data_IF_558361678221
#
_entry.id   IF_558361678221
#
_cell.length_a   1.000
_cell.length_b   1.000
_cell.length_c   1.000
_cell.angle_alpha   90.00
_cell.angle_beta   90.00
_cell.angle_gamma   90.00
#
_symmetry.space_group_name_H-M   'P 1'
#
loop_
_entity.id
_entity.type
_entity.pdbx_description
1 polymer ?
#
# COMPACT_ATOMS: atom_id res chain seq x y z
N UNK A 1 -8.69 17.86 -11.21
CA UNK A 1 -8.75 18.63 -10.32
C UNK A 1 -10.13 18.76 -10.25
N UNK A 2 -11.36 18.66 -9.15
CA UNK A 2 -12.27 19.20 -9.06
C UNK A 2 -12.04 18.67 -7.13
N UNK A 3 -12.82 19.99 -6.85
CA UNK A 3 -13.14 19.41 -4.81
C UNK A 3 -14.40 18.99 -4.84
N UNK A 4 -14.82 18.40 -4.11
CA UNK A 4 -16.49 17.79 -3.52
C UNK A 4 -15.67 17.81 -1.49
N UNK A 5 -16.59 18.44 -1.06
CA UNK A 5 -16.62 18.72 0.52
C UNK A 5 -18.06 17.65 0.87
N UNK A 6 -17.21 16.52 1.60
CA UNK A 6 -17.76 15.46 2.06
C UNK A 6 -18.50 15.96 3.23
N UNK A 7 -19.91 16.12 3.19
CA UNK A 7 -20.98 16.01 4.25
C UNK A 7 -22.09 15.19 4.17
N UNK A 8 -22.25 14.39 5.35
CA UNK A 8 -23.56 13.55 5.57
C UNK A 8 -22.66 12.43 6.30
N UNK A 9 -23.56 12.66 7.64
CA UNK A 9 -23.41 12.06 8.72
C UNK A 9 -24.75 11.21 8.84
N UNK A 10 -24.59 9.88 9.02
CA UNK A 10 -25.81 8.93 9.18
C UNK A 10 -25.18 7.99 9.67
N UNK A 11 -25.84 7.97 11.39
CA UNK A 11 -25.61 6.93 12.38
C UNK A 11 -26.91 5.64 12.01
N UNK A 12 -26.61 4.52 12.14
CA UNK A 12 -27.51 3.56 12.69
C UNK A 12 -27.82 2.72 11.63
N UNK A 13 -27.48 1.69 11.31
CA UNK A 13 -28.34 -0.13 11.43
C UNK A 13 -26.90 -0.39 11.38
N UNK A 14 -26.51 -1.68 12.34
CA UNK A 14 -25.70 -2.69 12.86
C UNK A 14 -25.29 -3.73 11.64
N UNK A 15 -25.45 -3.22 10.08
CA UNK A 15 -24.61 -4.07 9.15
C UNK A 15 -23.30 -3.83 8.96
N UNK A 16 -22.37 -4.67 9.09
CA UNK A 16 -20.92 -4.69 8.80
C UNK A 16 -21.10 -3.68 7.14
N UNK A 17 -20.36 -2.54 7.64
CA UNK A 17 -20.46 -1.52 5.71
C UNK A 17 -19.69 -2.11 5.15
N UNK A 18 -20.16 -3.11 4.11
CA UNK A 18 -19.27 -3.08 2.78
C UNK A 18 -18.11 -1.89 2.21
N UNK A 19 -17.06 -2.26 2.56
CA UNK A 19 -15.79 -1.44 2.46
C UNK A 19 -15.99 -1.31 0.68
N UNK A 20 -16.44 -0.65 0.21
CA UNK A 20 -16.09 -0.63 -1.05
C UNK A 20 -14.66 -0.04 -1.81
N UNK A 21 -13.57 -0.97 -2.14
CA UNK A 21 -12.34 -0.24 -3.06
C UNK A 21 -12.38 0.54 -3.40
N UNK A 22 -11.13 1.12 -3.52
CA UNK A 22 -11.48 2.72 -4.08
C UNK A 22 -10.82 2.50 -5.81
N UNK A 23 -11.62 3.26 -6.24
CA UNK A 23 -10.81 3.08 -7.55
C UNK A 23 -12.03 1.53 -8.66
N UNK A 24 -12.98 0.69 -7.47
CA UNK A 24 -13.47 -0.25 -8.19
C UNK A 24 -13.48 -0.78 -9.78
N UNK A 25 -14.20 0.28 -10.04
CA UNK A 25 -15.17 0.15 -11.42
C UNK A 25 -14.05 0.10 -12.42
N UNK A 26 -12.82 1.22 -12.19
CA UNK A 26 -11.84 1.74 -13.19
C UNK A 26 -10.78 0.44 -12.94
N UNK A 27 -10.84 -0.10 -12.09
CA UNK A 27 -9.61 -1.38 -11.68
C UNK A 27 -10.24 -2.63 -12.50
N UNK A 28 -11.45 -2.46 -12.39
CA UNK A 28 -12.10 -4.16 -13.14
C UNK A 28 -12.36 -3.91 -14.37
N UNK A 29 -12.73 -2.24 -15.22
CA UNK A 29 -11.94 -1.68 -16.73
C UNK A 29 -10.66 -2.26 -17.50
N UNK A 30 -10.16 -1.48 -16.17
CA UNK A 30 -8.59 -1.36 -16.73
C UNK A 30 -7.73 -3.14 -16.63
N UNK A 31 -8.42 -3.89 -15.71
CA UNK A 31 -8.33 -4.98 -15.28
C UNK A 31 -8.30 -6.22 -16.69
N UNK A 32 -10.06 -6.13 -17.47
CA UNK A 32 -11.13 -6.93 -18.13
C UNK A 32 -11.14 -8.08 -18.24
N UNK A 33 -11.34 -8.29 -16.74
CA UNK A 33 -11.58 -10.24 -16.76
C UNK A 33 -12.50 -10.44 -17.33
N UNK A 34 -12.22 -12.21 -17.34
CA UNK A 34 -12.70 -13.09 -18.61
C UNK A 34 -12.93 -14.65 -17.88
N UNK A 35 -13.88 -14.80 -18.33
CA UNK A 35 -14.01 -16.41 -17.93
C UNK A 35 -12.66 -17.04 -18.31
N UNK A 36 -12.19 -18.29 -17.89
CA UNK A 36 -10.48 -18.97 -18.19
C UNK A 36 -10.01 -18.46 -18.03
N UNK A 37 -9.89 -17.31 -17.37
CA UNK A 37 -8.06 -16.34 -17.02
C UNK A 37 -8.03 -16.26 -15.92
N UNK A 38 -6.76 -16.28 -15.48
CA UNK A 38 -6.35 -16.46 -13.87
C UNK A 38 -5.55 -14.77 -13.77
N UNK A 39 -5.78 -13.94 -12.59
CA UNK A 39 -6.28 -13.18 -12.12
C UNK A 39 -5.11 -13.46 -10.62
N UNK A 40 -3.88 -12.45 -10.48
CA UNK A 40 -3.33 -12.36 -9.24
C UNK A 40 -4.30 -11.14 -8.57
N UNK A 41 -4.10 -11.37 -7.41
CA UNK A 41 -4.80 -9.91 -6.61
C UNK A 41 -3.65 -10.07 -5.40
N UNK A 42 -2.52 -9.14 -5.33
CA UNK A 42 -1.62 -9.27 -5.08
C UNK A 42 -1.99 -8.58 -3.27
N UNK A 43 -3.35 -7.91 -3.08
CA UNK A 43 -3.33 -6.99 -1.90
C UNK A 43 -4.80 -7.63 -1.46
N UNK A 44 -4.95 -8.78 -1.06
CA UNK A 44 -6.36 -9.02 -1.16
C UNK A 44 -7.16 -8.55 0.05
N UNK A 45 -6.64 -8.23 1.02
CA UNK A 45 -7.30 -6.96 2.28
C UNK A 45 -8.97 -8.10 2.54
N UNK A 46 -9.50 -7.00 2.18
CA UNK A 46 -11.13 -7.66 2.63
C UNK A 46 -11.59 -8.64 1.53
N UNK A 47 -11.52 -8.66 0.52
CA UNK A 47 -11.57 -9.45 -1.12
C UNK A 47 -12.94 -8.50 -1.81
N UNK A 48 -12.34 -7.23 -1.70
CA UNK A 48 -13.42 -6.33 -2.93
C UNK A 48 -13.22 -6.46 -4.01
N UNK A 49 -11.84 -6.27 -4.62
CA UNK A 49 -10.96 -6.50 -6.26
C UNK A 49 -11.35 -8.00 -6.02
N UNK A 50 -11.07 -8.97 -5.76
CA UNK A 50 -11.20 -10.28 -5.79
C UNK A 50 -12.74 -11.37 -6.04
N UNK A 51 -13.74 -10.68 -5.03
CA UNK A 51 -14.73 -10.94 -4.99
C UNK A 51 -15.37 -10.20 -6.70
N UNK A 52 -15.20 -8.75 -7.38
CA UNK A 52 -15.70 -8.39 -8.36
C UNK A 52 -15.13 -9.36 -9.66
N UNK A 53 -13.66 -9.90 -9.47
CA UNK A 53 -12.67 -10.19 -10.73
C UNK A 53 -13.82 -11.16 -10.91
N UNK A 54 -14.30 -12.27 -9.67
CA UNK A 54 -14.56 -13.50 -9.39
C UNK A 54 -15.98 -13.42 -10.19
N UNK A 55 -16.92 -12.41 -10.08
CA UNK A 55 -18.16 -12.22 -10.82
C UNK A 55 -18.17 -11.89 -12.40
N UNK A 56 -16.87 -11.23 -13.16
CA UNK A 56 -16.36 -11.29 -14.49
C UNK A 56 -16.15 -12.63 -14.78
N UNK A 57 -16.37 -13.94 -13.81
CA UNK A 57 -15.93 -14.88 -14.39
C UNK A 57 -14.73 -15.57 -14.25
N UNK A 58 -13.72 -14.91 -13.80
CA UNK A 58 -12.09 -14.94 -13.94
C UNK A 58 -12.09 -16.37 -12.75
N UNK A 59 -10.89 -17.02 -12.55
CA UNK A 59 -10.11 -17.72 -11.17
C UNK A 59 -9.30 -16.52 -10.58
N UNK A 60 -8.93 -16.43 -9.40
CA UNK A 60 -7.96 -15.40 -8.59
C UNK A 60 -7.29 -15.99 -8.01
N UNK A 61 -5.88 -15.72 -7.36
CA UNK A 61 -4.54 -16.10 -6.80
C UNK A 61 -5.19 -14.91 -5.92
N UNK A 62 -5.11 -14.83 -4.69
CA UNK A 62 -5.28 -13.71 -3.66
C UNK A 62 -3.90 -14.15 -2.78
N UNK A 63 -3.13 -12.54 -2.38
CA UNK A 63 -2.20 -12.88 -1.79
C UNK A 63 -2.84 -11.90 -0.25
N UNK A 64 -1.93 -12.25 0.58
CA UNK A 64 -1.66 -11.60 2.06
C UNK A 64 -0.75 -11.30 2.66
N UNK A 65 0.06 -10.74 2.93
CA UNK A 65 0.93 -10.63 4.09
C UNK A 65 -0.09 -10.80 5.67
N UNK A 66 -0.85 -10.31 5.70
CA UNK A 66 -1.68 -10.20 6.88
C UNK A 66 -2.23 -11.45 7.02
N UNK A 67 -2.29 -12.34 8.33
CA UNK A 67 -2.81 -13.48 8.25
C UNK A 67 -4.16 -13.31 8.37
N UNK A 68 -4.56 -12.36 9.40
CA UNK A 68 -5.90 -12.44 9.67
C UNK A 68 -6.83 -11.70 8.36
N UNK A 69 -6.49 -11.18 7.23
CA UNK A 69 -6.95 -11.21 5.63
C UNK A 69 -7.08 -12.30 5.22
N UNK A 70 -5.95 -13.59 5.30
CA UNK A 70 -6.71 -14.71 5.10
C UNK A 70 -7.13 -15.46 5.33
N UNK A 71 -7.38 -15.32 7.31
CA UNK A 71 -8.86 -16.16 7.71
C UNK A 71 -9.61 -15.54 7.67
N UNK A 72 -10.09 -14.25 7.10
CA UNK A 72 -11.70 -13.52 6.79
C UNK A 72 -11.60 -13.79 5.67
N UNK A 73 -10.80 -14.26 4.88
CA UNK A 73 -10.96 -14.53 3.28
C UNK A 73 -11.73 -15.68 2.64
N UNK A 74 -11.28 -17.11 4.29
CA UNK A 74 -11.90 -18.54 4.20
C UNK A 74 -13.30 -18.66 3.15
N UNK A 75 -14.36 -17.91 4.26
CA UNK A 75 -15.46 -18.18 3.62
C UNK A 75 -15.97 -17.60 1.94
N UNK A 76 -14.81 -16.78 1.59
CA UNK A 76 -15.13 -16.66 0.36
C UNK A 76 -14.48 -17.45 -0.83
N UNK A 77 -13.39 -18.13 -0.58
CA UNK A 77 -12.47 -18.80 -1.11
C UNK A 77 -13.42 -20.39 -1.27
N UNK A 78 -14.80 -20.52 -0.05
CA UNK A 78 -15.61 -21.80 -0.45
C UNK A 78 -16.81 -21.58 -0.98
N UNK A 79 -16.60 -20.21 -1.16
CA UNK A 79 -18.17 -19.92 -1.83
C UNK A 79 -17.92 -20.06 -3.44
N UNK A 80 -16.18 -19.17 -3.43
CA UNK A 80 -16.04 -19.31 -5.33
C UNK A 80 -16.13 -20.55 -6.04
N UNK A 81 -16.58 -21.91 -5.71
CA UNK A 81 -16.22 -23.09 -6.20
C UNK A 81 -15.15 -23.64 -6.58
N UNK A 82 -14.23 -23.24 -6.05
CA UNK A 82 -12.62 -23.58 -6.41
C UNK A 82 -11.87 -22.45 -7.51
N UNK A 83 -12.89 -21.35 -7.53
CA UNK A 83 -12.09 -20.38 -8.65
C UNK A 83 -11.40 -19.15 -7.61
N UNK A 84 -11.68 -19.40 -6.18
CA UNK A 84 -10.23 -18.13 -5.70
C UNK A 84 -9.32 -19.32 -4.53
N UNK A 85 -7.95 -18.79 -4.49
CA UNK A 85 -6.84 -19.33 -4.05
C UNK A 85 -6.54 -18.60 -3.19
N UNK A 86 -6.58 -18.46 -1.87
CA UNK A 86 -5.76 -17.60 -0.83
C UNK A 86 -4.75 -17.82 -0.31
N UNK A 87 -3.46 -17.29 -0.60
CA UNK A 87 -2.09 -17.65 0.13
C UNK A 87 -1.54 -16.79 0.81
N UNK A 88 -0.91 -16.81 2.17
CA UNK A 88 -0.39 -16.13 3.25
C UNK A 88 1.33 -15.73 2.31
N UNK A 89 1.34 -14.75 1.61
CA UNK A 89 2.80 -14.16 1.14
C UNK A 89 2.99 -13.03 0.42
N UNK A 90 3.48 -12.32 0.34
CA UNK A 90 4.00 -11.16 0.32
C UNK A 90 3.70 -10.89 -1.00
N UNK A 91 3.13 -9.58 -1.50
CA UNK A 91 2.62 -9.70 -3.22
C UNK A 91 4.48 -9.28 -3.92
N UNK A 92 5.84 -9.54 -2.78
CA UNK A 92 6.46 -9.31 -3.53
C UNK A 92 7.24 -10.89 -4.01
N UNK A 93 6.26 -11.42 -3.75
CA UNK A 93 6.80 -13.51 -3.85
C UNK A 93 5.74 -13.59 -4.92
N UNK A 94 4.75 -12.76 -5.61
CA UNK A 94 4.06 -13.29 -6.53
C UNK A 94 4.69 -14.24 -8.04
N UNK A 95 5.20 -13.80 -8.23
CA UNK A 95 5.95 -14.58 -9.36
C UNK A 95 6.05 -16.17 -8.94
N UNK A 96 6.35 -16.24 -7.84
CA UNK A 96 6.07 -18.06 -7.26
C UNK A 96 5.02 -18.70 -7.24
N UNK A 97 3.89 -17.49 -7.28
CA UNK A 97 2.50 -18.05 -6.99
C UNK A 97 1.43 -18.04 -8.43
N UNK A 98 2.28 -17.63 -9.25
CA UNK A 98 2.52 -17.53 -10.80
C UNK A 98 1.91 -19.31 -11.35
N UNK A 99 0.92 -19.62 -12.48
CA UNK A 99 0.82 -20.56 -12.82
C UNK A 99 2.10 -20.83 -14.13
N UNK A 100 1.99 -22.48 -14.39
CA UNK A 100 3.19 -22.22 -15.52
C UNK A 100 2.75 -21.63 -16.71
N UNK A 101 1.21 -21.74 -17.01
CA UNK A 101 1.18 -20.92 -18.11
C UNK A 101 0.76 -19.35 -18.25
N UNK A 102 1.62 -18.60 -17.27
CA UNK A 102 1.46 -17.33 -16.41
C UNK A 102 0.60 -16.71 -16.23
N UNK A 103 0.22 -15.45 -16.05
CA UNK A 103 -0.90 -14.68 -15.54
C UNK A 103 -1.47 -13.83 -16.62
N UNK A 104 -2.66 -14.14 -16.47
CA UNK A 104 -3.74 -12.77 -17.17
C UNK A 104 -3.66 -11.03 -16.60
N UNK A 105 -3.42 -11.02 -15.83
CA UNK A 105 -3.54 -9.92 -14.88
C UNK A 105 -2.97 -10.01 -13.53
N UNK A 106 -2.52 -8.61 -13.18
CA UNK A 106 -2.40 -8.66 -11.68
C UNK A 106 -2.87 -7.15 -11.57
N UNK A 107 -3.71 -7.33 -10.36
CA UNK A 107 -3.98 -6.01 -9.45
C UNK A 107 -2.94 -5.48 -8.42
N UNK A 108 -2.93 -4.69 -7.96
CA UNK A 108 -2.01 -4.31 -6.44
C UNK A 108 -2.33 -3.09 -6.12
N UNK A 109 -3.28 -3.16 -4.76
CA UNK A 109 -3.61 -2.03 -3.82
C UNK A 109 -2.87 -1.91 -3.08
N UNK A 110 -1.92 -0.88 -3.31
CA UNK A 110 -0.74 -0.78 -2.44
C UNK A 110 -0.95 0.29 -1.36
N UNK A 111 -1.31 0.02 -0.35
CA UNK A 111 -1.56 0.58 0.88
C UNK A 111 -1.91 -0.01 2.09
N UNK A 112 -2.84 0.42 3.19
CA UNK A 112 -2.93 -0.15 4.52
C UNK A 112 -4.54 -0.30 3.83
N UNK A 113 -4.86 -1.30 4.37
CA UNK A 113 -6.61 -1.77 4.17
C UNK A 113 -7.52 -0.84 5.92
N UNK A 114 -8.48 -0.53 5.06
CA UNK A 114 -9.20 0.14 6.22
C UNK A 114 -9.44 -0.60 7.49
N UNK A 115 -9.78 -2.02 7.43
CA UNK A 115 -9.71 -2.88 8.60
C UNK A 115 -8.29 -2.60 9.99
N UNK A 116 -6.93 -2.07 9.08
CA UNK A 116 -5.47 -2.21 9.59
C UNK A 116 -5.90 -0.59 10.26
N UNK A 117 -6.35 0.07 9.84
CA UNK A 117 -6.47 1.35 10.43
C UNK A 117 -7.95 1.71 11.52
N UNK A 118 -8.53 0.83 11.22
CA UNK A 118 -9.52 0.96 12.31
C UNK A 118 -9.74 -0.09 13.55
N UNK A 119 -9.05 -0.84 13.26
CA UNK A 119 -8.20 -2.03 14.35
C UNK A 119 -7.35 -1.04 15.56
N UNK A 120 -7.42 -0.53 16.98
CA UNK A 120 -6.61 0.30 17.33
C UNK A 120 -5.34 -0.54 17.88
N UNK A 121 -5.73 -1.67 18.13
CA UNK A 121 -4.27 -2.24 19.03
C UNK A 121 -3.56 -2.80 17.49
N UNK A 122 -3.53 -2.78 16.53
CA UNK A 122 -2.95 -2.34 15.33
C UNK A 122 -1.61 -1.34 15.35
N UNK A 123 -2.36 0.29 16.07
CA UNK A 123 -1.45 0.66 15.85
C UNK A 123 -1.29 1.72 14.85
N UNK A 124 -1.86 1.27 13.85
CA UNK A 124 -2.05 1.72 12.47
C UNK A 124 -2.40 3.70 12.32
N UNK A 125 -3.11 4.00 13.20
CA UNK A 125 -3.49 5.29 13.66
C UNK A 125 -3.59 5.80 14.83
N UNK A 126 -3.38 7.08 14.70
CA UNK A 126 -3.15 7.70 15.98
C UNK A 126 -4.69 8.22 16.43
N UNK A 127 -5.98 8.32 15.55
CA UNK A 127 -7.05 9.00 16.22
C UNK A 127 -7.73 7.82 17.27
N UNK A 128 -7.30 6.54 17.20
CA UNK A 128 -7.41 5.75 18.89
C UNK A 128 -6.28 5.39 18.93
N UNK A 129 -6.33 5.27 20.18
CA UNK A 129 -5.34 5.13 20.79
C UNK A 129 -4.99 3.43 21.10
N UNK A 130 -4.10 2.86 20.39
CA UNK A 130 -3.34 1.81 20.81
C UNK A 130 -2.14 1.27 20.92
N UNK A 131 -1.55 -0.05 21.01
CA UNK A 131 0.03 -0.19 21.11
C UNK A 131 0.61 0.65 19.33
N UNK A 132 1.68 0.94 19.77
CA UNK A 132 2.86 1.94 18.72
C UNK A 132 3.13 0.27 17.82
N UNK A 133 2.37 -0.29 17.10
CA UNK A 133 3.11 -1.51 16.24
C UNK A 133 3.45 -1.42 15.17
N UNK A 134 2.22 -1.38 14.00
CA UNK A 134 2.23 -0.65 12.59
C UNK A 134 2.91 -1.69 12.09
N UNK A 135 3.43 -2.94 12.16
CA UNK A 135 3.53 -4.35 11.55
C UNK A 135 2.14 -4.76 11.24
N UNK A 136 2.59 -4.51 9.66
CA UNK A 136 1.61 -5.91 8.74
C UNK A 136 1.62 -7.37 8.77
N UNK A 137 2.44 -7.68 9.24
CA UNK A 137 3.00 -9.37 9.41
C UNK A 137 2.78 -9.63 10.69
N UNK A 138 2.48 -9.22 11.51
CA UNK A 138 2.90 -9.21 12.50
C UNK A 138 4.33 -9.95 13.49
N UNK A 139 4.80 -9.49 12.81
CA UNK A 139 6.34 -10.20 12.59
C UNK A 139 8.03 -8.92 12.23
N UNK A 140 9.02 -9.34 12.93
CA UNK A 140 9.94 -7.89 12.49
C UNK A 140 9.92 -6.79 13.86
N UNK A 141 10.50 -5.87 13.60
CA UNK A 141 10.75 -4.42 14.31
C UNK A 141 9.31 -3.87 13.86
N UNK A 142 9.12 -3.28 15.41
CA UNK A 142 7.41 -2.48 15.51
C UNK A 142 7.94 -0.98 15.61
N UNK A 143 7.24 -0.46 15.23
CA UNK A 143 7.17 1.40 15.24
C UNK A 143 7.17 2.03 16.70
N UNK A 144 7.26 1.13 17.59
CA UNK A 144 7.64 1.09 19.09
C UNK A 144 9.30 1.23 19.21
N UNK A 145 9.98 -0.18 18.59
CA UNK A 145 11.08 -0.07 17.90
C UNK A 145 12.05 0.80 17.64
N UNK A 146 11.20 1.35 16.46
CA UNK A 146 12.09 2.04 15.85
C UNK A 146 12.52 3.74 16.48
N UNK A 147 11.21 4.49 17.32
CA UNK A 147 11.40 5.27 17.64
C UNK A 147 12.20 5.59 19.22
N UNK A 148 12.18 4.32 19.43
CA UNK A 148 12.93 4.09 20.65
C UNK A 148 14.45 3.45 20.63
N UNK A 149 14.94 2.84 19.57
CA UNK A 149 15.86 2.57 19.76
C UNK A 149 16.64 2.91 18.31
N UNK A 150 16.18 3.52 17.12
CA UNK A 150 16.80 4.24 15.98
C UNK A 150 18.21 5.54 16.46
N UNK A 151 18.42 5.64 15.79
CA UNK A 151 19.42 6.99 15.92
C UNK A 151 18.76 8.26 15.29
N UNK A 152 18.89 9.31 15.89
CA UNK A 152 18.08 10.79 14.94
C UNK A 152 18.06 10.68 13.95
N UNK A 153 19.62 10.46 13.58
CA UNK A 153 19.92 10.89 12.17
C UNK A 153 19.41 9.70 11.42
N UNK A 154 18.63 8.52 11.47
CA UNK A 154 18.02 7.55 10.81
C UNK A 154 16.54 8.09 11.17
N UNK A 155 16.07 8.20 12.20
CA UNK A 155 14.49 9.39 12.67
C UNK A 155 14.37 10.14 11.64
N UNK A 156 15.17 10.82 11.49
CA UNK A 156 15.32 12.36 10.33
C UNK A 156 15.05 11.78 9.11
N UNK A 157 15.64 10.53 8.33
CA UNK A 157 15.74 10.34 7.51
C UNK A 157 14.87 9.56 7.09
N UNK A 158 13.79 8.39 8.12
CA UNK A 158 12.65 8.11 7.85
C UNK A 158 12.03 9.17 8.20
N UNK A 159 11.82 9.94 8.15
CA UNK A 159 10.14 10.88 8.62
C UNK A 159 10.87 11.88 6.89
N UNK A 160 11.79 12.27 6.87
CA UNK A 160 12.20 13.22 5.72
C UNK A 160 11.93 12.87 4.71
N UNK A 161 12.28 11.67 4.65
CA UNK A 161 12.54 10.96 3.05
C UNK A 161 10.84 10.50 2.86
N UNK A 162 10.44 9.70 3.71
CA UNK A 162 9.30 8.05 3.72
C UNK A 162 7.95 8.91 3.88
N UNK A 163 8.14 10.35 5.24
CA UNK A 163 7.14 10.90 5.14
C UNK A 163 6.88 12.48 4.68
N UNK A 164 7.89 12.60 3.88
CA UNK A 164 8.08 13.89 3.26
C UNK A 164 7.57 15.35 4.40
N UNK A 165 8.47 14.81 5.93
CA UNK A 165 8.18 15.61 6.83
C UNK A 165 9.24 17.03 7.03
N UNK A 166 8.76 18.05 6.98
CA UNK A 166 9.69 19.43 6.77
C UNK A 166 10.49 19.62 8.47
N UNK A 167 10.08 18.80 9.03
CA UNK A 167 9.92 19.34 10.96
C UNK A 167 10.60 17.86 11.04
N UNK A 168 11.37 16.84 9.93
CA UNK A 168 12.06 15.61 10.64
C UNK A 168 13.09 16.01 11.65
N UNK A 169 13.85 16.81 11.46
CA UNK A 169 15.19 16.95 12.79
C UNK A 169 14.31 17.51 14.03
N UNK A 170 13.59 18.63 13.89
CA UNK A 170 13.01 18.95 14.86
C UNK A 170 12.20 17.51 16.02
N UNK A 171 11.41 16.62 15.09
CA UNK A 171 10.60 15.98 15.54
C UNK A 171 11.62 14.95 16.22
N UNK A 172 12.75 14.22 15.50
CA UNK A 172 13.17 13.59 15.89
C UNK A 172 14.01 13.68 16.94
N UNK A 173 14.82 14.91 17.26
CA UNK A 173 15.53 15.22 18.11
C UNK A 173 14.73 15.26 19.93
N UNK A 174 13.27 15.83 19.38
CA UNK A 174 12.03 15.72 20.79
C UNK A 174 11.74 14.49 20.53
N UNK A 175 11.85 13.55 19.62
CA UNK A 175 11.33 11.66 20.74
C UNK A 175 12.67 11.18 21.19
N UNK A 176 14.21 11.61 20.61
CA UNK A 176 15.46 11.25 21.33
C UNK A 176 15.11 11.53 23.40
N UNK A 177 14.85 13.24 23.00
CA UNK A 177 14.68 13.34 24.38
C UNK A 177 13.56 12.86 25.19
N UNK A 178 12.21 12.84 24.98
CA UNK A 178 11.42 12.27 25.37
C UNK A 178 11.90 10.84 25.68
N UNK A 179 12.00 9.85 25.13
CA UNK A 179 12.51 8.51 25.19
C UNK A 179 13.30 7.82 26.36
N UNK A 180 14.14 9.00 26.66
CA UNK A 180 15.00 8.92 27.73
C UNK A 180 14.53 8.75 29.27
N UNK A 181 13.15 9.20 28.93
CA UNK A 181 12.25 9.90 30.22
C UNK A 181 11.38 8.65 30.51
N UNK A 182 10.61 8.01 29.55
CA UNK A 182 9.63 7.58 29.02
C UNK A 182 9.78 6.81 27.83
N UNK A 183 9.45 5.44 27.72
CA UNK A 183 9.80 5.05 26.45
C UNK A 183 8.31 4.86 25.79
N UNK A 184 7.90 5.16 24.49
CA UNK A 184 7.05 5.18 23.75
C UNK A 184 6.54 3.70 23.63
N UNK A 185 5.38 3.54 23.78
CA UNK A 185 4.63 2.16 24.03
C UNK A 185 3.22 2.18 23.47
N UNK A 186 2.78 4.00 22.95
CA UNK A 186 1.55 3.40 22.42
C UNK A 186 1.29 4.61 21.39
N UNK A 187 0.56 5.01 20.48
CA UNK A 187 0.36 6.08 18.87
C UNK A 187 -0.41 7.06 19.83
N UNK A 188 -0.48 7.34 20.84
CA UNK A 188 -1.20 8.41 21.29
C UNK A 188 -0.08 9.27 21.95
N UNK A 189 0.95 9.10 22.52
CA UNK A 189 1.65 9.31 22.83
C UNK A 189 2.66 10.18 22.47
N UNK A 190 3.09 9.51 21.18
CA UNK A 190 4.09 9.79 19.76
C UNK A 190 2.81 11.07 19.41
N UNK A 191 1.75 10.88 18.92
CA UNK A 191 1.33 12.01 18.44
C UNK A 191 1.16 12.92 18.70
N UNK A 192 0.91 13.28 20.59
CA UNK A 192 0.71 14.06 21.52
C UNK A 192 2.58 14.93 21.21
N UNK A 193 3.44 14.28 21.64
CA UNK A 193 4.45 14.55 21.39
C UNK A 193 4.43 15.56 20.18
N UNK A 194 4.30 14.75 19.08
CA UNK A 194 4.63 15.68 17.60
C UNK A 194 3.32 16.98 17.54
N UNK A 195 2.47 16.95 17.87
CA UNK A 195 1.49 18.31 18.28
C UNK A 195 2.41 19.28 18.90
N UNK A 196 2.68 18.85 20.10
CA UNK A 196 3.30 19.57 20.62
C UNK A 196 4.58 20.11 20.62
N UNK A 197 5.19 19.82 19.45
CA UNK A 197 6.89 19.87 18.82
C UNK A 197 6.20 20.89 17.50
N UNK A 198 5.50 20.24 17.03
CA UNK A 198 5.11 21.19 15.81
C UNK A 198 3.49 21.00 15.55
N UNK A 199 2.96 22.09 16.09
CA UNK A 199 1.65 22.89 16.25
C UNK A 199 0.86 22.93 15.21
N UNK A 200 -0.21 22.99 14.70
CA UNK A 200 -0.87 22.75 13.88
C UNK A 200 -1.12 24.10 13.78
N UNK A 201 -1.15 24.64 12.52
CA UNK A 201 -1.55 26.47 11.92
C UNK A 201 -2.70 25.77 11.43
N UNK A 202 -3.81 27.39 11.77
CA UNK A 202 -4.89 27.40 11.33
C UNK A 202 -5.42 26.99 9.43
N UNK A 203 -4.09 27.12 8.71
CA UNK A 203 -4.34 26.92 7.18
C UNK A 203 -3.87 24.92 6.89
N UNK A 204 -3.36 24.00 8.16
CA UNK A 204 -2.57 22.95 7.97
C UNK A 204 -3.93 21.93 7.79
N UNK A 205 -4.17 21.58 6.42
CA UNK A 205 -5.22 20.49 6.02
C UNK A 205 -5.45 19.18 6.90
N UNK A 206 -3.83 18.98 7.60
CA UNK A 206 -3.71 17.45 7.76
C UNK A 206 -3.10 17.19 9.65
N UNK A 207 -3.04 16.49 9.95
CA UNK A 207 -2.84 16.49 11.19
C UNK A 207 -1.38 16.75 11.39
N UNK A 208 -0.57 16.95 12.55
CA UNK A 208 1.38 17.43 12.41
C UNK A 208 1.93 15.71 12.19
N UNK A 209 1.29 15.06 12.97
CA UNK A 209 1.42 13.19 13.33
C UNK A 209 1.24 12.73 11.82
N UNK A 210 -0.05 13.21 10.86
CA UNK A 210 0.06 11.95 10.24
C UNK A 210 1.07 11.33 9.17
N UNK A 211 2.55 12.68 8.54
CA UNK A 211 3.90 12.69 7.87
C UNK A 211 4.48 11.57 8.61
N UNK A 212 3.98 11.87 10.00
CA UNK A 212 5.48 10.86 10.85
C UNK A 212 5.09 9.27 11.02
N UNK A 213 3.61 9.32 11.16
CA UNK A 213 2.87 7.68 11.27
C UNK A 213 3.12 6.88 9.75
N UNK A 214 2.94 8.06 8.48
CA UNK A 214 2.93 7.26 7.47
C UNK A 214 4.89 7.08 7.10
N UNK A 215 5.46 7.30 7.88
CA UNK A 215 7.15 7.54 7.02
C UNK A 215 7.20 6.04 8.24
N UNK A 216 6.81 5.79 9.68
CA UNK A 216 7.18 4.74 10.31
C UNK A 216 6.22 3.77 9.90
N UNK A 217 5.04 3.19 9.00
CA UNK A 217 4.30 2.57 8.71
C UNK A 217 5.34 2.05 7.34
N UNK A 218 5.42 3.11 6.36
CA UNK A 218 6.24 2.81 5.41
C UNK A 218 8.01 1.78 5.61
N UNK A 219 8.47 2.42 6.76
CA UNK A 219 9.49 1.79 7.11
C UNK A 219 9.50 0.66 7.69
N UNK A 220 8.79 0.56 8.82
CA UNK A 220 8.37 -0.37 9.18
C UNK A 220 8.48 -1.81 8.34
N UNK A 221 7.68 -1.81 7.30
CA UNK A 221 6.84 -2.80 6.39
C UNK A 221 7.34 -3.04 5.09
N UNK A 222 8.58 -2.38 4.98
CA UNK A 222 9.91 -1.96 3.74
C UNK A 222 8.38 -2.01 2.15
N UNK A 223 7.44 -1.07 2.80
CA UNK A 223 6.49 -0.87 1.66
C UNK A 223 6.74 -0.55 0.33
N UNK A 224 7.92 0.67 -0.05
CA UNK A 224 8.51 0.98 -0.81
C UNK A 224 8.99 0.05 -1.53
N UNK A 225 9.92 -0.80 -0.89
CA UNK A 225 11.04 -2.10 -1.41
C UNK A 225 10.23 -3.24 -2.06
N UNK A 226 9.10 -3.76 -0.91
CA UNK A 226 8.33 -4.56 -1.23
C UNK A 226 7.40 -4.25 -2.86
N UNK A 227 7.06 -3.34 -2.95
CA UNK A 227 6.47 -1.83 -4.34
C UNK A 227 7.20 -2.90 -5.56
N UNK A 228 8.26 -1.75 -5.19
CA UNK A 228 9.64 -1.87 -6.11
C UNK A 228 9.88 -3.80 -6.69
N UNK A 229 10.21 -4.72 -5.59
CA UNK A 229 10.25 -5.98 -6.07
C UNK A 229 8.61 -6.79 -6.66
N UNK A 230 7.55 -6.33 -6.15
CA UNK A 230 6.45 -6.55 -7.05
C UNK A 230 6.39 -6.39 -8.03
N UNK A 231 6.90 -5.40 -9.03
CA UNK A 231 6.26 -4.50 -9.66
C UNK A 231 7.33 -5.40 -10.78
N UNK A 232 8.46 -5.95 -10.69
CA UNK A 232 9.48 -6.33 -11.15
C UNK A 232 9.10 -8.12 -11.30
N UNK A 233 8.23 -8.73 -10.30
CA UNK A 233 7.51 -10.04 -9.92
C UNK A 233 6.56 -10.17 -11.25
N UNK A 234 6.03 -9.19 -11.28
CA UNK A 234 4.43 -8.90 -11.95
C UNK A 234 5.24 -9.03 -13.26
N UNK A 235 5.47 -8.19 -14.03
CA UNK A 235 6.75 -8.11 -15.43
C UNK A 235 7.00 -9.88 -15.85
N UNK A 236 7.32 -10.57 -14.93
CA UNK A 236 7.67 -11.87 -15.20
C UNK A 236 6.72 -13.05 -14.97
N UNK A 237 5.70 -12.77 -14.46
CA UNK A 237 4.59 -13.07 -14.13
C UNK A 237 3.55 -13.12 -15.04
N UNK A 238 3.75 -12.31 -15.78
CA UNK A 238 2.12 -11.78 -16.86
C UNK A 238 2.92 -12.43 -18.41
N UNK A 239 1.52 -13.27 -18.94
CA UNK A 239 1.73 -13.61 -19.97
C UNK A 239 1.77 -12.05 -21.14
N UNK A 240 1.88 -12.47 -22.41
CA UNK A 240 1.90 -11.19 -23.90
C UNK A 240 0.44 -10.97 -23.67
N UNK A 241 -0.04 -9.76 -23.42
CA UNK A 241 -1.54 -9.28 -23.71
C UNK A 241 -2.20 -8.76 -22.06
N UNK A 242 -1.21 -9.78 -21.19
CA UNK A 242 -1.75 -9.38 -19.81
C UNK A 242 -1.45 -8.10 -18.93
N UNK A 243 -2.16 -8.06 -18.15
CA UNK A 243 -2.72 -6.64 -17.50
C UNK A 243 -2.38 -6.34 -16.49
N UNK A 244 -1.49 -5.01 -16.12
CA UNK A 244 -0.83 -4.96 -14.46
C UNK A 244 -1.60 -3.85 -14.18
N UNK A 245 -2.28 -3.70 -12.98
CA UNK A 245 -2.60 -2.46 -12.64
C UNK A 245 -2.61 -2.00 -11.25
N UNK A 246 -2.62 -1.00 -11.01
CA UNK A 246 -1.45 -0.37 -9.28
C UNK A 246 -2.88 0.73 -8.74
N UNK A 247 -2.74 0.25 -7.85
CA UNK A 247 -3.48 1.93 -7.15
C UNK A 247 -2.59 2.26 -6.24
N UNK A 248 -2.16 3.23 -5.91
CA UNK A 248 -1.17 4.11 -4.80
C UNK A 248 -1.77 5.03 -3.89
N UNK A 249 -1.61 5.09 -2.67
CA UNK A 249 -2.26 6.42 -2.22
C UNK A 249 -1.49 7.56 -2.09
N UNK A 250 -0.08 7.29 -2.17
CA UNK A 250 1.16 8.44 -1.91
C UNK A 250 1.82 8.67 -2.86
N UNK A 251 2.63 10.16 -2.79
CA UNK A 251 3.50 10.58 -3.98
C UNK A 251 4.64 9.53 -4.36
N UNK A 252 5.01 9.08 -3.02
CA UNK A 252 6.45 7.77 -3.32
C UNK A 252 5.66 6.62 -4.30
N UNK A 253 5.13 6.06 -3.60
CA UNK A 253 4.40 4.80 -4.55
C UNK A 253 4.17 5.44 -5.83
N UNK A 254 3.52 6.41 -6.49
CA UNK A 254 3.08 6.86 -7.50
C UNK A 254 4.28 7.22 -8.26
N UNK A 255 5.38 7.65 -7.86
CA UNK A 255 6.66 7.99 -8.72
C UNK A 255 7.46 7.01 -8.70
N UNK A 256 7.49 5.99 -8.02
CA UNK A 256 7.64 4.20 -8.08
C UNK A 256 7.12 3.59 -9.27
N UNK A 257 6.53 3.43 -9.21
CA UNK A 257 5.19 2.70 -10.11
C UNK A 257 5.04 3.26 -11.65
N UNK A 258 5.12 4.78 -11.88
CA UNK A 258 5.22 5.84 -13.24
C UNK A 258 6.98 5.56 -13.57
N UNK A 259 8.08 5.87 -12.85
CA UNK A 259 9.42 5.33 -13.42
C UNK A 259 9.19 4.12 -13.70
N UNK A 260 8.81 3.10 -13.30
CA UNK A 260 8.67 1.29 -13.29
C UNK A 260 7.94 1.26 -15.05
N UNK A 261 6.86 1.91 -14.80
CA UNK A 261 6.26 1.92 -16.62
C UNK A 261 6.42 2.86 -17.45
N UNK A 262 7.38 3.83 -17.15
CA UNK A 262 8.18 4.39 -18.48
C UNK A 262 9.98 4.05 -18.97
N UNK A 263 10.42 3.31 -17.83
CA UNK A 263 11.49 2.62 -18.13
C UNK A 263 11.08 1.09 -19.11
N UNK A 264 10.19 1.07 -18.66
CA UNK A 264 9.70 -0.50 -19.38
C UNK A 264 8.35 -0.62 -20.70
N UNK A 265 7.62 0.88 -21.31
CA UNK A 265 6.98 1.42 -22.68
C UNK A 265 8.39 1.64 -23.62
N UNK A 266 9.38 1.16 -23.41
CA UNK A 266 10.15 1.86 -24.71
C UNK A 266 10.56 2.94 -24.93
N UNK A 267 10.09 4.31 -24.42
CA UNK A 267 10.82 5.60 -23.90
C UNK A 267 12.03 5.72 -23.18
N UNK A 268 12.98 5.65 -23.67
CA UNK A 268 14.37 5.83 -23.46
C UNK A 268 14.61 7.20 -23.93
N UNK A 269 14.52 8.41 -22.67
CA UNK A 269 14.46 9.41 -22.38
C UNK A 269 15.71 9.74 -22.52
N UNK A 270 16.54 9.23 -24.25
CA UNK A 270 17.69 9.44 -24.50
C UNK A 270 18.03 11.02 -24.37
N UNK A 271 19.13 11.57 -23.92
CA UNK A 271 19.97 12.73 -24.06
C UNK A 271 20.41 12.77 -25.17
N UNK A 272 20.40 13.76 -25.73
CA UNK A 272 20.92 14.33 -27.47
C UNK A 272 22.20 14.13 -27.75
N UNK A 273 23.41 13.94 -26.18
CA UNK A 273 24.55 13.83 -26.04
C UNK A 273 25.37 12.82 -25.30
N UNK A 274 24.63 11.85 -24.96
CA UNK A 274 24.72 10.37 -24.30
C UNK A 274 24.76 9.13 -25.80
N UNK A 275 25.99 8.47 -25.89
CA UNK A 275 25.88 7.29 -26.73
C UNK A 275 24.74 6.08 -26.70
N UNK A 276 24.49 6.14 -27.97
CA UNK A 276 23.41 5.09 -27.54
C UNK A 276 23.21 3.92 -26.33
N UNK A 277 22.29 4.24 -25.58
CA UNK A 277 21.74 3.49 -24.44
C UNK A 277 20.84 2.27 -25.39
N UNK A 278 21.94 1.24 -25.68
CA UNK A 278 20.62 -0.36 -25.96
C UNK A 278 19.33 -0.09 -25.49
N UNK A 279 18.00 0.03 -26.70
CA UNK A 279 16.88 -0.14 -27.01
C UNK A 279 16.46 -1.40 -26.05
N UNK A 280 15.98 -1.32 -24.61
CA UNK A 280 15.51 -2.33 -23.97
C UNK A 280 13.95 -2.52 -24.43
N UNK A 281 13.65 -3.67 -25.18
CA UNK A 281 12.14 -3.80 -25.85
C UNK A 281 11.39 -3.52 -24.92
N UNK A 282 10.68 -2.74 -24.99
CA UNK A 282 9.50 -2.51 -24.60
C UNK A 282 8.00 -3.84 -23.97
N UNK A 283 7.99 -4.04 -22.55
CA UNK A 283 7.51 -4.78 -22.05
C UNK A 283 5.57 -4.56 -21.72
N UNK A 284 5.44 -3.41 -21.39
CA UNK A 284 4.43 -2.89 -21.18
C UNK A 284 3.82 -1.61 -22.08
N UNK A 285 2.57 -1.60 -22.68
CA UNK A 285 2.20 -0.70 -23.03
C UNK A 285 1.08 0.01 -22.19
N UNK A 286 1.33 1.67 -22.19
CA UNK A 286 -0.09 1.97 -21.92
C UNK A 286 -1.60 1.85 -21.75
N UNK A 287 -2.79 1.35 -21.23
CA UNK A 287 -3.64 0.76 -21.49
C UNK A 287 -4.89 2.42 -21.09
N UNK A 288 -5.07 2.68 -21.48
CA UNK A 288 -6.03 4.20 -21.18
C UNK A 288 -5.52 5.31 -20.81
N UNK A 289 -6.07 5.80 -19.87
CA UNK A 289 -5.53 7.40 -19.12
C UNK A 289 -5.14 6.87 -17.74
N UNK A 290 -4.25 7.57 -16.94
CA UNK A 290 -4.05 7.33 -15.86
C UNK A 290 -4.86 8.02 -15.05
N UNK A 291 -5.54 7.00 -14.01
CA UNK A 291 -7.10 7.73 -12.95
C UNK A 291 -6.12 8.50 -11.94
N UNK A 292 -7.21 8.99 -11.05
CA UNK A 292 -6.88 9.87 -10.03
C UNK A 292 -8.25 10.09 -9.22
N UNK A 293 -8.11 9.72 -7.93
CA UNK A 293 -9.53 9.49 -7.10
C UNK A 293 -9.29 11.25 -6.58
#
# INVERSE_FOLDING_TARGET
MAADLGGGSSDADGGSVRHIPVLLSEVIEALAPKPGQVILDGTFGAGGYTSAILAEGASVIGLDRDPTAIAAGQGLAEASGGRLTLIHSRFSDLARHAPAGGLDGVVLDIGVSSMQIDEAERGFSFQKNGPLDMRMSASGVSAADVVNRAKVSDLIRIFGFLGEEKQAGRIARAIEKAREKEPFTTTRQLANLIELTTPRKAKDKIHPATRVFQALRVFVNDELGELARALIAAERALKPGGRLVVVSFHSLEDRIVKKFFQDRSGKAAGSRHLPEVHDRAATFAPVGRPMVA
#
